data_IF_629624937539
#
_entry.id   IF_629624937539
#
_cell.length_a   1.000
_cell.length_b   1.000
_cell.length_c   1.000
_cell.angle_alpha   90.00
_cell.angle_beta   90.00
_cell.angle_gamma   90.00
#
_symmetry.space_group_name_H-M   'P 1'
#
loop_
_entity.id
_entity.type
_entity.pdbx_description
1 polymer ?
#
# COMPACT_ATOMS: atom_id res chain seq x y z
N UNK A 1 7.51 -9.55 15.83
CA UNK A 1 7.41 -9.94 14.32
C UNK A 1 6.17 -10.70 14.10
N UNK A 2 5.47 -10.12 12.92
CA UNK A 2 3.82 -10.76 12.35
C UNK A 2 3.66 -11.35 11.18
N UNK A 3 3.03 -12.53 10.24
CA UNK A 3 3.30 -12.64 9.23
C UNK A 3 2.23 -11.27 8.49
N UNK A 4 3.22 -11.25 7.12
CA UNK A 4 2.18 -10.09 6.43
C UNK A 4 2.38 -11.14 5.06
N UNK A 5 1.26 -10.49 4.14
CA UNK A 5 0.92 -11.25 2.94
C UNK A 5 1.07 -10.12 1.55
N UNK A 6 2.42 -9.04 1.80
CA UNK A 6 2.01 -8.38 0.46
C UNK A 6 2.29 -8.71 -1.19
N UNK A 7 1.26 -8.41 -1.95
CA UNK A 7 1.11 -8.44 -2.97
C UNK A 7 1.32 -7.41 -4.09
N UNK A 8 2.58 -8.06 -4.89
CA UNK A 8 4.26 -7.45 -5.69
C UNK A 8 3.54 -6.94 -7.10
N UNK A 9 4.12 -6.36 -7.83
CA UNK A 9 3.93 -6.08 -9.43
C UNK A 9 4.90 -6.70 -9.99
N UNK A 10 5.42 -7.95 -10.27
CA UNK A 10 6.87 -8.59 -11.16
C UNK A 10 7.21 -7.59 -12.10
N UNK A 11 6.53 -6.83 -13.04
CA UNK A 11 7.05 -6.64 -14.55
C UNK A 11 6.29 -5.45 -14.49
N UNK A 12 6.44 -4.21 -15.39
CA UNK A 12 5.80 -3.61 -16.35
C UNK A 12 4.74 -4.36 -17.03
N UNK A 13 3.49 -4.06 -17.28
CA UNK A 13 2.69 -4.63 -18.10
C UNK A 13 2.40 -4.02 -19.34
N UNK A 14 2.22 -4.73 -20.26
CA UNK A 14 1.89 -4.23 -21.84
C UNK A 14 1.03 -5.02 -22.07
N UNK A 15 0.09 -4.06 -22.33
CA UNK A 15 -1.63 -4.41 -22.79
C UNK A 15 -2.26 -5.02 -21.51
N UNK A 16 -3.13 -6.03 -21.67
CA UNK A 16 -3.85 -6.10 -21.07
C UNK A 16 -3.57 -6.93 -19.42
N UNK A 17 -4.07 -6.98 -18.16
CA UNK A 17 -3.48 -7.28 -16.67
C UNK A 17 -3.51 -8.66 -16.81
N UNK A 18 -2.74 -9.61 -16.03
CA UNK A 18 -3.34 -11.20 -16.13
C UNK A 18 -2.22 -11.27 -14.07
N UNK A 19 -3.19 -12.74 -14.11
CA UNK A 19 -2.90 -12.50 -12.87
C UNK A 19 -1.19 -12.91 -12.54
N UNK A 20 -1.01 -13.75 -13.32
CA UNK A 20 0.80 -14.05 -13.53
C UNK A 20 1.56 -12.68 -13.59
N UNK A 21 1.43 -11.77 -13.78
CA UNK A 21 1.94 -9.97 -13.28
C UNK A 21 2.25 -9.96 -11.79
N UNK A 22 1.15 -10.90 -11.23
CA UNK A 22 1.47 -10.22 -9.86
C UNK A 22 2.26 -11.51 -8.69
N UNK A 23 2.50 -11.28 -7.54
CA UNK A 23 3.23 -12.15 -6.41
C UNK A 23 2.81 -11.87 -5.54
N UNK A 24 2.50 -12.84 -4.42
CA UNK A 24 2.34 -12.95 -3.16
C UNK A 24 3.35 -13.52 -2.04
N UNK A 25 3.86 -12.40 -2.44
CA UNK A 25 4.90 -12.71 -0.99
C UNK A 25 4.69 -13.02 0.49
N UNK A 26 5.42 -13.76 0.74
CA UNK A 26 5.63 -13.93 2.49
C UNK A 26 6.49 -13.15 3.12
N UNK A 27 6.07 -11.81 3.98
CA UNK A 27 7.37 -11.44 5.04
C UNK A 27 6.70 -11.35 6.64
N UNK A 28 7.38 -10.36 7.29
CA UNK A 28 6.81 -10.19 8.14
C UNK A 28 6.92 -8.51 8.84
N UNK A 29 5.91 -7.95 9.44
CA UNK A 29 5.85 -7.06 9.67
C UNK A 29 6.61 -6.48 10.95
N UNK A 30 6.71 -5.53 11.64
CA UNK A 30 6.99 -4.91 13.07
C UNK A 30 5.93 -4.56 13.56
N UNK A 31 5.52 -4.53 14.96
CA UNK A 31 4.62 -3.81 14.83
C UNK A 31 4.97 -2.69 16.16
N UNK A 32 6.52 -2.19 16.02
CA UNK A 32 7.07 -1.20 16.25
C UNK A 32 7.08 0.21 15.97
N UNK A 33 5.78 1.23 16.80
CA UNK A 33 6.01 2.32 16.03
C UNK A 33 6.90 3.30 16.89
N UNK A 34 7.81 4.50 16.03
CA UNK A 34 8.87 5.30 17.04
C UNK A 34 7.82 5.90 17.78
N UNK A 35 7.94 6.58 19.17
CA UNK A 35 7.18 7.10 19.65
C UNK A 35 7.40 9.01 19.51
N UNK A 36 5.81 9.64 19.11
CA UNK A 36 6.31 10.80 18.88
C UNK A 36 6.83 11.20 17.32
N UNK A 37 5.92 10.20 16.53
CA UNK A 37 6.11 10.14 15.11
C UNK A 37 4.41 10.36 14.29
N UNK A 38 4.60 11.00 13.57
CA UNK A 38 3.04 11.21 12.89
C UNK A 38 2.67 9.51 12.05
N UNK A 39 3.26 8.19 12.34
CA UNK A 39 3.39 6.95 12.17
C UNK A 39 2.24 6.64 12.98
N UNK A 40 1.00 5.60 12.07
CA UNK A 40 0.38 4.71 12.43
C UNK A 40 0.41 3.64 11.93
N UNK A 41 0.61 2.55 12.89
CA UNK A 41 0.74 1.28 12.18
C UNK A 41 -0.99 0.65 12.57
N UNK A 42 -1.61 0.16 10.77
CA UNK A 42 -2.91 -0.19 10.23
C UNK A 42 -2.80 -1.63 9.97
N UNK A 43 -4.42 -2.15 10.33
CA UNK A 43 -4.31 -3.53 9.47
C UNK A 43 -5.37 -3.12 8.75
N UNK A 44 -4.69 -3.34 7.12
CA UNK A 44 -5.89 -3.50 5.68
C UNK A 44 -7.24 -4.47 6.38
N UNK A 45 -8.49 -3.85 5.93
CA UNK A 45 -9.41 -4.50 5.79
C UNK A 45 -9.91 -4.78 4.68
N UNK A 46 -10.04 -3.61 3.85
CA UNK A 46 -10.72 -3.56 2.06
C UNK A 46 -9.35 -2.75 1.32
N UNK A 47 -9.52 -3.04 0.25
CA UNK A 47 -8.88 -2.86 -1.05
C UNK A 47 -9.70 -2.65 -1.72
N UNK A 48 -9.56 -1.00 -2.35
CA UNK A 48 -10.06 -0.19 -4.03
C UNK A 48 -9.61 -1.17 -5.10
N UNK A 49 -10.10 -1.96 -5.91
CA UNK A 49 -9.60 -1.64 -7.38
C UNK A 49 -10.07 -1.30 -8.58
N UNK A 50 -9.45 -0.11 -8.92
CA UNK A 50 -9.68 1.35 -9.34
C UNK A 50 -8.50 1.20 -10.96
N UNK A 51 -9.50 1.34 -12.13
CA UNK A 51 -9.13 1.56 -13.31
C UNK A 51 -7.67 1.68 -13.60
N UNK A 52 -7.87 3.20 -13.00
CA UNK A 52 -6.40 3.60 -12.33
C UNK A 52 -5.23 2.86 -12.53
N UNK A 53 -5.20 2.05 -11.27
CA UNK A 53 -3.84 1.31 -10.97
C UNK A 53 -3.83 0.36 -12.27
N UNK A 54 -4.41 0.40 -13.23
CA UNK A 54 -3.46 -0.48 -14.43
C UNK A 54 -1.80 0.74 -15.04
N UNK A 55 -2.55 1.79 -15.20
CA UNK A 55 -1.51 2.83 -15.47
C UNK A 55 -0.30 3.09 -14.86
N UNK A 56 -0.34 2.53 -13.66
CA UNK A 56 0.74 2.71 -12.34
C UNK A 56 1.39 1.46 -13.37
N UNK A 57 1.12 0.49 -13.35
CA UNK A 57 1.81 -0.74 -14.05
C UNK A 57 2.54 -0.90 -14.95
N UNK A 58 2.41 0.50 -15.86
CA UNK A 58 2.92 0.36 -17.17
C UNK A 58 4.83 0.69 -17.02
N UNK A 59 5.29 0.95 -18.48
CA UNK A 59 6.74 1.24 -18.21
C UNK A 59 6.39 2.47 -18.11
N UNK A 60 7.65 3.14 -17.59
CA UNK A 60 8.17 4.62 -17.78
C UNK A 60 8.15 5.30 -19.24
N UNK A 61 7.35 6.34 -19.68
CA UNK A 61 7.57 6.38 -20.92
C UNK A 61 6.41 6.20 -21.54
N UNK A 62 5.24 5.62 -21.44
CA UNK A 62 3.88 5.56 -21.61
C UNK A 62 3.03 7.30 -21.59
N UNK A 63 1.63 7.20 -21.81
CA UNK A 63 1.36 8.74 -22.63
C UNK A 63 0.62 9.15 -21.08
N UNK A 64 0.55 8.14 -20.26
CA UNK A 64 0.16 8.43 -18.56
C UNK A 64 1.61 8.71 -17.77
N UNK A 65 2.64 8.40 -18.04
CA UNK A 65 3.44 8.49 -17.02
C UNK A 65 4.17 10.12 -16.68
N UNK A 66 3.40 11.27 -17.13
CA UNK A 66 3.02 12.60 -17.20
C UNK A 66 1.97 12.98 -15.85
N UNK A 67 0.95 11.69 -15.58
CA UNK A 67 0.07 12.01 -14.54
C UNK A 67 0.14 11.11 -13.26
N UNK A 68 1.32 9.82 -13.84
CA UNK A 68 1.45 9.08 -12.65
C UNK A 68 2.48 8.52 -12.34
N UNK A 69 3.07 8.66 -11.39
CA UNK A 69 4.30 7.65 -11.72
C UNK A 69 4.78 6.22 -11.10
N UNK A 70 4.74 5.48 -12.31
CA UNK A 70 4.91 4.20 -12.30
C UNK A 70 5.52 3.26 -11.12
N UNK A 71 4.62 2.19 -10.20
CA UNK A 71 4.98 1.85 -9.57
C UNK A 71 6.54 0.66 -9.95
N UNK A 72 7.47 0.92 -9.38
CA UNK A 72 8.57 -0.21 -9.73
C UNK A 72 8.75 -1.16 -9.59
N UNK A 73 9.02 -2.03 -10.20
CA UNK A 73 9.21 -3.45 -10.26
C UNK A 73 9.65 -4.11 -9.18
N UNK A 74 8.72 -4.69 -8.39
CA UNK A 74 8.88 -6.04 -7.41
C UNK A 74 8.61 -5.29 -5.94
N UNK A 75 7.90 -4.36 -6.08
CA UNK A 75 7.40 -3.29 -5.18
C UNK A 75 6.01 -3.89 -5.28
N UNK A 76 5.20 -3.53 -3.74
CA UNK A 76 3.68 -3.69 -3.15
C UNK A 76 3.01 -2.58 -3.88
N UNK A 77 1.84 -3.11 -4.76
CA UNK A 77 0.97 -2.47 -5.27
C UNK A 77 0.23 -1.65 -4.19
N UNK A 78 0.04 -0.31 -4.71
CA UNK A 78 -0.31 0.47 -3.75
C UNK A 78 -1.81 1.36 -4.70
N UNK A 79 -2.96 1.45 -3.85
CA UNK A 79 -4.45 2.05 -4.01
C UNK A 79 -4.67 2.47 -2.76
N UNK A 80 -6.48 2.68 -3.05
CA UNK A 80 -7.04 3.04 -1.66
C UNK A 80 -7.43 2.01 -0.99
N UNK A 81 -8.17 2.16 0.33
CA UNK A 81 -8.36 0.94 0.93
C UNK A 81 -8.85 1.91 2.17
N UNK A 82 -9.65 1.26 3.14
CA UNK A 82 -9.93 1.08 4.77
C UNK A 82 -9.41 0.26 5.70
N UNK A 83 -8.48 0.68 6.50
CA UNK A 83 -7.82 0.17 7.85
C UNK A 83 -8.04 0.42 8.76
N UNK A 84 -7.83 -0.56 9.75
CA UNK A 84 -8.02 -0.24 11.44
C UNK A 84 -6.80 0.24 11.82
N UNK A 85 -6.63 1.46 12.92
CA UNK A 85 -4.96 1.48 13.44
C UNK A 85 -4.91 0.43 14.68
N UNK A 86 -3.71 -0.08 14.52
CA UNK A 86 -3.56 -1.40 15.39
C UNK A 86 -2.34 -0.47 16.27
N UNK A 87 -1.64 0.24 16.21
CA UNK A 87 -0.77 0.83 17.00
C UNK A 87 -0.98 2.59 16.48
N UNK A 88 -0.47 3.38 17.17
CA UNK A 88 -0.10 5.12 17.13
C UNK A 88 0.76 5.65 17.61
N UNK A 89 1.50 6.62 16.85
CA UNK A 89 2.48 6.96 17.66
C UNK A 89 2.34 8.23 18.17
N UNK A 90 0.84 9.20 17.30
CA UNK A 90 0.87 10.35 17.74
C UNK A 90 -0.39 10.28 17.92
N UNK A 91 -0.79 11.61 18.33
CA UNK A 91 -2.26 12.08 18.84
C UNK A 91 -3.57 12.29 17.57
N UNK A 92 -3.01 12.11 16.58
CA UNK A 92 -3.62 12.10 15.44
C UNK A 92 -5.03 11.23 15.36
N UNK A 93 -4.58 10.05 15.43
CA UNK A 93 -5.33 8.73 15.85
C UNK A 93 -5.32 7.91 16.86
N UNK A 94 -6.17 7.03 17.32
CA UNK A 94 -5.70 6.09 18.50
C UNK A 94 -6.37 4.61 17.97
N UNK A 95 -5.69 3.60 18.69
CA UNK A 95 -5.53 2.21 18.49
C UNK A 95 -6.76 1.90 18.66
N UNK A 96 -7.39 1.28 17.31
CA UNK A 96 -8.85 0.54 17.49
C UNK A 96 -10.05 1.99 15.98
N UNK A 97 -9.52 2.78 15.66
CA UNK A 97 -10.08 3.86 14.97
C UNK A 97 -9.72 3.08 13.59
N UNK A 98 -10.79 3.71 12.43
CA UNK A 98 -10.64 3.05 11.44
C UNK A 98 -10.51 4.58 10.38
N UNK A 99 -9.66 3.83 9.44
CA UNK A 99 -8.92 5.44 8.61
C UNK A 99 -8.95 4.75 7.23
N UNK A 100 -8.99 5.84 6.00
CA UNK A 100 -9.04 5.54 4.70
C UNK A 100 -7.93 5.70 3.75
N UNK A 101 -7.57 5.68 2.51
CA UNK A 101 -6.53 6.47 1.77
C UNK A 101 -5.53 5.58 1.18
N UNK A 102 -4.58 5.79 0.97
CA UNK A 102 -3.31 5.30 0.35
C UNK A 102 -2.49 4.24 0.94
N UNK A 103 -2.58 2.97 0.75
CA UNK A 103 -2.28 1.61 1.00
C UNK A 103 -1.86 1.02 0.40
N UNK A 104 -0.69 0.15 1.10
CA UNK A 104 -0.34 -1.00 0.32
C UNK A 104 -1.21 -2.33 0.11
N UNK A 105 -1.10 -3.11 -1.03
CA UNK A 105 -2.25 -4.29 -1.16
C UNK A 105 -1.02 -5.32 -0.16
N UNK A 106 -1.15 -5.26 1.30
CA UNK A 106 -0.85 -5.92 1.97
C UNK A 106 -1.90 -6.34 3.76
N UNK A 107 -1.64 -7.33 4.58
CA UNK A 107 -1.91 -7.41 5.39
C UNK A 107 -2.22 -6.18 6.79
N UNK A 108 -0.39 -5.59 6.90
CA UNK A 108 -0.08 -4.68 7.80
C UNK A 108 0.89 -3.93 6.99
N UNK A 109 0.42 -2.29 7.18
CA UNK A 109 1.42 -1.38 6.68
C UNK A 109 1.53 -0.11 8.02
N UNK A 110 2.74 0.29 8.27
CA UNK A 110 2.86 1.78 8.88
C UNK A 110 2.57 2.96 7.94
N UNK A 111 1.76 3.59 8.13
CA UNK A 111 1.47 5.11 7.54
C UNK A 111 2.25 5.96 7.64
N UNK A 112 2.76 7.05 7.67
CA UNK A 112 2.95 7.95 7.99
C UNK A 112 2.10 9.36 7.46
N UNK A 113 1.26 10.05 8.61
CA UNK A 113 0.20 10.74 8.28
C UNK A 113 0.61 12.27 7.75
N UNK A 114 -0.24 12.56 6.83
CA UNK A 114 0.40 13.93 6.71
C UNK A 114 -0.31 15.10 7.84
N UNK A 115 -0.32 15.93 7.89
CA UNK A 115 -0.57 16.93 8.91
C UNK A 115 -2.04 17.21 7.75
N UNK A 116 -3.23 17.52 8.56
CA UNK A 116 -3.81 18.53 8.57
C UNK A 116 -3.42 19.80 8.00
#
# INVERSE_FOLDING_TARGET
MHPNKPIVSKNHVIGYLKESDFEVKNSFSSFQVPHVSKAVLVKNLYLACDPYMRHLMSPPNTDFASLLTPLPTGSVLVGYGVAKVIKSGGPAFDEGDYVWGKVGWEDFITLICSSR
#
